data_IF_364883047392
#
_entry.id   IF_364883047392
#
_cell.length_a   1.000
_cell.length_b   1.000
_cell.length_c   1.000
_cell.angle_alpha   90.00
_cell.angle_beta   90.00
_cell.angle_gamma   90.00
#
_symmetry.space_group_name_H-M   'P 1'
#
loop_
_entity.id
_entity.type
_entity.pdbx_description
1 polymer ?
#
# COMPACT_ATOMS: atom_id res chain seq x y z
N UNK A 1 25.26 1.32 -8.67
CA UNK A 1 23.96 1.91 -8.10
C UNK A 1 22.87 0.91 -7.65
N UNK A 2 22.67 1.15 -5.83
CA UNK A 2 21.92 0.28 -5.33
C UNK A 2 20.23 0.50 -5.86
N UNK A 3 19.45 -0.24 -6.99
CA UNK A 3 18.31 -0.16 -6.95
C UNK A 3 17.27 -0.26 -5.63
N UNK A 4 17.35 1.24 -5.25
CA UNK A 4 16.42 1.22 -3.77
C UNK A 4 15.36 0.60 -4.22
N UNK A 5 14.83 -0.86 -3.67
CA UNK A 5 13.12 -1.43 -3.51
C UNK A 5 12.86 -0.75 -2.09
N UNK A 6 11.71 -0.79 -2.67
CA UNK A 6 11.12 -0.45 -1.04
C UNK A 6 11.57 -1.81 -0.05
N UNK A 7 11.44 -1.48 1.48
CA UNK A 7 11.41 -2.98 2.16
C UNK A 7 10.17 -4.01 1.56
N UNK A 8 10.96 -5.18 1.61
CA UNK A 8 9.69 -6.18 1.44
C UNK A 8 8.86 -6.23 2.79
N UNK A 9 7.44 -6.74 2.64
CA UNK A 9 6.78 -7.06 3.62
C UNK A 9 6.79 -8.58 4.04
N UNK A 10 6.41 -8.99 5.18
CA UNK A 10 4.90 -8.45 5.62
C UNK A 10 5.56 -7.52 6.76
N UNK A 11 4.69 -6.68 6.58
CA UNK A 11 4.87 -5.19 7.64
C UNK A 11 3.58 -5.34 8.92
N UNK A 12 4.03 -4.78 9.94
CA UNK A 12 3.65 -5.07 11.32
C UNK A 12 3.24 -3.67 11.95
N UNK A 13 2.37 -3.10 12.46
CA UNK A 13 1.88 -2.38 13.62
C UNK A 13 2.38 -3.02 14.99
N UNK A 14 2.60 -2.28 15.56
CA UNK A 14 3.17 -1.83 16.64
C UNK A 14 3.08 -0.70 17.65
N UNK A 15 2.25 -0.75 19.08
CA UNK A 15 1.77 0.49 19.65
C UNK A 15 2.80 0.09 20.62
N UNK A 16 3.95 1.33 20.51
CA UNK A 16 4.88 1.57 22.09
C UNK A 16 4.67 2.06 23.15
N UNK A 17 2.97 2.30 23.33
CA UNK A 17 3.02 3.24 24.12
C UNK A 17 2.70 5.15 24.36
N UNK A 18 3.55 5.19 22.92
CA UNK A 18 3.98 6.70 22.31
C UNK A 18 3.04 6.81 21.00
N UNK A 19 3.47 6.10 20.23
CA UNK A 19 2.75 6.02 18.86
C UNK A 19 2.74 4.93 18.08
N UNK A 20 2.62 4.34 17.00
CA UNK A 20 2.53 3.14 16.08
C UNK A 20 3.37 2.99 15.31
N UNK A 21 4.22 2.33 15.66
CA UNK A 21 5.54 1.83 14.54
C UNK A 21 5.01 0.95 13.27
N UNK A 22 5.43 1.30 12.48
CA UNK A 22 5.55 0.13 11.29
C UNK A 22 6.82 -0.67 11.06
N UNK A 23 6.99 -1.99 11.55
CA UNK A 23 7.74 -3.31 11.60
C UNK A 23 7.78 -3.99 10.90
N UNK A 24 9.08 -4.60 10.66
CA UNK A 24 9.53 -6.00 9.56
C UNK A 24 8.67 -7.60 10.46
N UNK A 25 8.92 -6.97 11.81
CA UNK A 25 8.30 -8.46 12.36
C UNK A 25 7.07 -7.97 13.48
N UNK A 26 6.74 -9.58 13.89
CA UNK A 26 5.84 -9.52 15.18
C UNK A 26 6.59 -9.17 16.43
N UNK A 27 6.25 -8.11 17.64
CA UNK A 27 6.66 -8.38 18.79
C UNK A 27 7.27 -6.98 19.47
N UNK A 28 7.73 -7.04 21.05
CA UNK A 28 8.21 -5.44 21.35
C UNK A 28 9.34 -5.21 21.28
N UNK A 29 10.49 -6.39 20.45
CA UNK A 29 11.55 -5.79 20.00
C UNK A 29 11.98 -6.68 19.10
N UNK A 30 10.74 -7.29 18.30
CA UNK A 30 11.03 -7.78 16.52
C UNK A 30 11.20 -7.09 15.43
N UNK A 31 12.03 -7.21 14.48
CA UNK A 31 12.19 -7.00 13.37
C UNK A 31 12.78 -4.75 13.36
N UNK A 32 12.89 -4.60 12.29
CA UNK A 32 13.35 -3.12 12.49
C UNK A 32 12.23 -2.31 12.26
N UNK A 33 12.25 -1.20 12.73
CA UNK A 33 11.46 0.06 12.37
C UNK A 33 11.33 0.88 11.29
N UNK A 34 10.72 0.61 10.11
CA UNK A 34 10.77 1.21 9.36
C UNK A 34 9.95 2.32 8.98
N UNK A 35 8.67 2.40 9.59
CA UNK A 35 7.62 3.96 10.07
C UNK A 35 7.37 4.49 11.06
N UNK A 36 6.65 5.12 11.39
CA UNK A 36 5.83 5.26 12.11
C UNK A 36 5.07 6.18 11.73
N UNK A 37 3.25 6.04 12.42
CA UNK A 37 2.14 6.87 12.58
C UNK A 37 2.15 7.74 13.66
N UNK A 38 2.94 8.96 14.17
CA UNK A 38 2.37 9.86 15.62
C UNK A 38 0.97 9.83 15.74
N UNK A 39 0.60 8.94 16.79
CA UNK A 39 -1.13 9.80 17.59
C UNK A 39 -0.94 11.08 18.08
N UNK A 40 0.33 11.26 18.45
CA UNK A 40 0.26 12.65 18.99
C UNK A 40 -0.06 13.65 18.65
N UNK A 41 -0.50 14.96 18.54
CA UNK A 41 -0.47 16.14 18.38
C UNK A 41 0.63 16.62 20.19
N UNK A 42 1.95 16.12 19.56
CA UNK A 42 2.62 16.25 21.26
C UNK A 42 3.38 17.20 21.34
N UNK A 43 2.37 18.62 21.07
CA UNK A 43 3.20 19.91 21.82
C UNK A 43 2.10 19.86 22.91
N UNK A 44 0.37 19.52 22.83
CA UNK A 44 -0.57 20.24 23.78
C UNK A 44 -1.22 18.73 24.27
N UNK A 45 -1.05 17.63 24.40
CA UNK A 45 -1.95 17.32 26.09
C UNK A 45 -3.14 17.07 25.29
N UNK A 46 -4.08 16.97 24.23
CA UNK A 46 -5.57 16.32 24.36
C UNK A 46 -5.56 15.16 22.79
N UNK A 47 -6.00 14.09 23.25
CA UNK A 47 -6.89 13.16 22.46
C UNK A 47 -6.19 12.61 21.52
N UNK A 48 -6.35 10.99 21.71
CA UNK A 48 -6.72 9.60 20.78
C UNK A 48 -6.94 10.16 19.73
N UNK A 49 -5.56 10.98 18.40
CA UNK A 49 -5.94 10.50 17.02
C UNK A 49 -6.76 9.57 16.54
N UNK A 50 -8.02 9.81 16.27
CA UNK A 50 -8.61 8.09 15.67
C UNK A 50 -8.05 8.08 14.41
N UNK A 51 -7.54 8.56 13.72
CA UNK A 51 -6.96 8.45 12.45
C UNK A 51 -5.66 7.47 12.19
N UNK A 52 -5.04 7.54 13.09
CA UNK A 52 -3.27 6.87 13.38
C UNK A 52 -3.43 5.33 13.63
N UNK A 53 -4.55 5.01 14.16
CA UNK A 53 -4.41 3.18 13.86
C UNK A 53 -5.13 2.94 12.59
N UNK A 54 -5.90 3.78 11.79
CA UNK A 54 -6.38 3.41 10.71
C UNK A 54 -5.21 3.41 9.37
N UNK A 55 -4.76 4.69 9.55
CA UNK A 55 -3.29 5.32 8.92
C UNK A 55 -2.14 3.42 9.19
N UNK A 56 -1.69 3.57 10.52
CA UNK A 56 -0.58 2.87 10.54
C UNK A 56 -1.06 1.19 9.74
N UNK A 57 -2.26 0.58 10.39
CA UNK A 57 -3.15 -0.31 9.12
C UNK A 57 -2.65 -0.47 7.85
N UNK A 58 -3.03 0.82 7.52
CA UNK A 58 -3.27 0.75 5.77
C UNK A 58 -1.91 1.04 5.14
N UNK A 59 -0.68 1.49 6.17
CA UNK A 59 0.56 1.61 5.69
C UNK A 59 1.44 0.57 6.09
N UNK A 60 1.12 -0.95 6.87
CA UNK A 60 1.36 -1.98 7.05
C UNK A 60 0.97 -2.63 6.08
N UNK A 61 -0.39 -2.70 5.66
CA UNK A 61 -0.73 -3.53 4.55
C UNK A 61 -0.13 -3.10 3.04
N UNK A 62 0.59 -1.96 2.69
CA UNK A 62 0.99 -1.42 1.28
C UNK A 62 1.67 -2.72 0.74
N UNK A 63 2.63 -3.31 1.21
CA UNK A 63 3.72 -4.54 0.30
C UNK A 63 2.24 -5.14 -0.14
N UNK A 64 0.86 -6.13 0.65
CA UNK A 64 0.52 -7.24 0.61
C UNK A 64 -0.86 -6.48 -0.41
N UNK A 65 -1.46 -5.25 -0.36
CA UNK A 65 -2.05 -4.15 -1.58
C UNK A 65 -1.38 -4.12 -2.71
N UNK A 66 0.16 -4.18 -2.57
CA UNK A 66 0.40 -3.79 -3.81
C UNK A 66 0.77 -5.19 -4.73
N UNK A 67 1.52 -6.37 -4.22
CA UNK A 67 1.14 -7.43 -5.04
C UNK A 67 -0.30 -7.96 -5.11
N UNK A 68 -0.88 -7.40 -4.26
CA UNK A 68 -2.42 -7.58 -5.04
C UNK A 68 -2.89 -7.15 -5.80
N UNK A 69 -2.57 -5.81 -6.38
CA UNK A 69 -2.83 -5.04 -7.55
C UNK A 69 -2.06 -5.39 -8.54
N UNK A 70 -0.31 -5.84 -8.33
CA UNK A 70 -0.02 -6.33 -10.02
C UNK A 70 -0.82 -7.88 -9.84
N UNK A 71 -0.74 -8.85 -9.11
CA UNK A 71 -1.51 -9.99 -9.49
C UNK A 71 -2.98 -9.84 -10.36
N UNK A 72 -3.25 -8.47 -9.75
CA UNK A 72 -5.01 -8.10 -10.54
C UNK A 72 -4.67 -7.45 -12.23
N UNK A 73 -3.11 -7.04 -12.02
CA UNK A 73 -3.53 -6.02 -13.19
C UNK A 73 -3.59 -6.90 -14.94
N UNK A 74 -2.73 -8.03 -15.43
CA UNK A 74 -2.92 -8.48 -16.11
C UNK A 74 -3.98 -9.15 -16.85
N UNK A 75 -5.07 -9.22 -15.55
CA UNK A 75 -6.45 -9.82 -15.72
C UNK A 75 -7.49 -8.47 -15.93
N UNK A 76 -7.18 -7.84 -15.98
CA UNK A 76 -7.62 -6.14 -15.62
C UNK A 76 -7.17 -5.46 -16.91
N UNK A 77 -6.49 -5.52 -17.40
CA UNK A 77 -5.98 -5.47 -19.36
C UNK A 77 -6.34 -6.56 -20.10
N UNK A 78 -6.61 -7.45 -19.70
CA UNK A 78 -6.97 -8.67 -20.48
C UNK A 78 -8.73 -8.16 -20.78
N UNK A 79 -9.77 -7.49 -19.76
CA UNK A 79 -10.37 -7.23 -19.60
C UNK A 79 -10.77 -5.76 -20.29
N UNK A 80 -10.26 -5.26 -20.91
CA UNK A 80 -10.36 -3.51 -21.85
C UNK A 80 -10.46 -4.62 -23.19
N UNK A 81 -11.51 -3.65 -23.46
CA UNK A 81 -12.24 -3.75 -25.05
C UNK A 81 -11.44 -3.81 -26.25
N UNK A 82 -10.57 -4.56 -26.47
CA UNK A 82 -9.34 -4.73 -28.43
C UNK A 82 -10.42 -3.80 -29.00
N UNK A 83 -10.24 -2.78 -29.33
CA UNK A 83 -11.32 -2.44 -30.62
C UNK A 83 -10.93 -3.01 -32.36
N UNK A 84 -9.75 -4.41 -31.98
CA UNK A 84 -9.65 -4.97 -33.05
C UNK A 84 -10.08 -6.28 -32.96
N UNK A 85 -10.36 -7.17 -31.64
CA UNK A 85 -11.09 -8.01 -32.10
C UNK A 85 -12.96 -8.23 -32.16
N UNK A 86 -13.71 -7.25 -31.89
CA UNK A 86 -14.92 -7.31 -32.44
C UNK A 86 -15.72 -8.17 -30.98
N UNK A 87 -15.46 -8.37 -30.10
CA UNK A 87 -15.75 -9.03 -28.68
C UNK A 87 -15.59 -7.94 -28.25
N UNK A 88 -16.74 -7.15 -27.84
CA UNK A 88 -16.85 -5.96 -26.22
C UNK A 88 -17.20 -7.61 -25.14
N UNK A 89 -15.92 -8.19 -24.66
CA UNK A 89 -15.54 -8.60 -23.81
C UNK A 89 -16.83 -7.76 -22.53
N UNK A 90 -17.53 -8.48 -22.26
CA UNK A 90 -19.24 -8.13 -21.20
C UNK A 90 -18.33 -7.37 -19.25
N UNK A 91 -16.93 -6.79 -19.70
CA UNK A 91 -16.29 -5.98 -18.54
C UNK A 91 -16.59 -4.62 -19.36
N UNK A 92 -17.52 -4.04 -18.24
CA UNK A 92 -17.69 -2.88 -18.24
C UNK A 92 -16.35 -1.86 -17.31
N UNK A 93 -15.32 -2.43 -17.00
CA UNK A 93 -13.92 -2.38 -16.72
C UNK A 93 -13.72 -0.73 -17.66
N UNK A 94 -13.62 0.23 -16.75
CA UNK A 94 -13.44 1.29 -17.17
C UNK A 94 -11.69 1.23 -17.62
N UNK A 95 -11.46 1.71 -18.44
CA UNK A 95 -10.17 1.71 -19.66
C UNK A 95 -9.28 2.41 -18.22
N UNK A 96 -9.59 3.42 -17.55
CA UNK A 96 -8.97 4.83 -16.91
C UNK A 96 -8.80 3.30 -15.47
N UNK A 97 -9.63 2.39 -15.18
CA UNK A 97 -9.34 1.68 -14.26
C UNK A 97 -7.31 0.71 -14.60
N UNK A 98 -7.47 0.56 -15.59
CA UNK A 98 -5.80 -0.14 -15.74
C UNK A 98 -4.92 0.95 -16.04
N UNK A 99 -5.40 2.41 -16.28
CA UNK A 99 -4.05 3.39 -16.42
C UNK A 99 -4.01 3.79 -14.86
N UNK A 100 -4.86 3.60 -14.28
CA UNK A 100 -4.62 3.60 -12.59
C UNK A 100 -3.98 2.77 -12.30
N UNK A 101 -4.32 1.77 -11.91
CA UNK A 101 -3.30 0.40 -11.42
C UNK A 101 -1.70 0.52 -11.85
N UNK A 102 -1.63 0.80 -13.03
CA UNK A 102 -0.13 0.99 -14.19
C UNK A 102 0.42 2.34 -12.71
N UNK A 103 -0.15 3.05 -12.89
CA UNK A 103 0.00 4.71 -12.00
C UNK A 103 0.86 4.36 -11.29
N UNK A 104 -0.08 3.73 -10.17
CA UNK A 104 -0.02 3.17 -8.64
C UNK A 104 0.87 2.37 -8.99
N UNK A 105 1.13 1.29 -9.28
CA UNK A 105 2.35 0.29 -9.27
C UNK A 105 3.73 1.13 -9.91
N UNK A 106 3.60 2.12 -10.58
CA UNK A 106 4.80 2.71 -10.96
C UNK A 106 5.21 3.47 -9.74
N UNK A 107 4.42 4.19 -9.04
CA UNK A 107 4.91 5.06 -7.99
C UNK A 107 4.96 3.95 -6.74
N UNK A 108 4.75 3.39 -6.27
CA UNK A 108 4.96 2.43 -5.70
C UNK A 108 6.40 1.41 -5.48
N UNK A 109 6.79 1.28 -6.95
CA UNK A 109 8.09 0.86 -7.32
C UNK A 109 8.96 2.25 -6.96
N UNK A 110 9.02 3.46 -7.09
CA UNK A 110 9.54 4.26 -7.41
C UNK A 110 10.17 4.78 -8.60
N UNK A 111 9.30 4.40 -9.66
CA UNK A 111 9.45 4.52 -10.93
C UNK A 111 8.67 5.80 -11.64
N UNK A 112 7.74 6.04 -11.00
CA UNK A 112 6.95 7.35 -11.59
C UNK A 112 7.50 8.71 -12.03
#
# INVERSE_FOLDING_TARGET
MSNAQHTPGPWYVFNNGVYLEIRTELGSYGGEQIGDVCASKHMDGVEDNPVAAPNAYLIAAAPELLEALQYALPYLEACVPNPRNGVNADCSIDVNCVARARTEIAKARGVA
#
